data_IF_792333785773
#
_entry.id   IF_792333785773
#
_cell.length_a   1.000
_cell.length_b   1.000
_cell.length_c   1.000
_cell.angle_alpha   90.00
_cell.angle_beta   90.00
_cell.angle_gamma   90.00
#
_symmetry.space_group_name_H-M   'P 1'
#
loop_
_entity.id
_entity.type
_entity.pdbx_description
1 polymer ?
#
# COMPACT_ATOMS: atom_id res chain seq x y z
N UNK A 1 -17.85 10.75 27.31
CA UNK A 1 -19.03 11.04 26.67
C UNK A 1 -18.36 12.34 25.65
N UNK A 2 -18.24 12.65 24.18
CA UNK A 2 -18.02 13.19 23.34
C UNK A 2 -19.31 13.12 22.58
N UNK A 3 -20.42 14.00 22.69
CA UNK A 3 -21.36 14.50 21.52
C UNK A 3 -20.95 14.75 20.56
N UNK A 4 -20.63 13.72 19.76
CA UNK A 4 -20.19 13.91 18.10
C UNK A 4 -21.16 14.85 17.33
N UNK A 5 -20.40 15.71 16.61
CA UNK A 5 -21.04 17.18 16.31
C UNK A 5 -22.07 16.59 15.20
N UNK A 6 -23.64 17.95 15.63
CA UNK A 6 -25.01 17.70 14.94
C UNK A 6 -24.59 17.48 13.07
N UNK A 7 -23.42 16.67 12.55
CA UNK A 7 -23.10 16.51 11.04
C UNK A 7 -24.02 15.48 10.49
N UNK A 8 -24.13 14.18 11.43
CA UNK A 8 -24.11 12.67 10.94
C UNK A 8 -26.17 12.54 11.21
N UNK A 9 -26.64 13.45 11.95
CA UNK A 9 -28.12 12.80 12.48
C UNK A 9 -29.04 12.06 11.22
N UNK A 10 -28.61 12.34 10.09
CA UNK A 10 -29.53 11.70 9.13
C UNK A 10 -29.07 9.79 9.01
N UNK A 11 -27.38 9.70 9.31
CA UNK A 11 -27.22 8.53 9.72
C UNK A 11 -27.44 7.45 11.17
N UNK A 12 -28.17 8.37 12.27
CA UNK A 12 -28.73 8.12 12.89
C UNK A 12 -30.50 7.15 12.87
N UNK A 13 -30.80 7.97 11.74
CA UNK A 13 -32.34 7.46 11.39
C UNK A 13 -32.48 6.09 10.21
N UNK A 14 -31.56 5.82 10.20
CA UNK A 14 -31.27 4.47 9.45
C UNK A 14 -31.43 3.32 10.26
N UNK A 15 -32.31 2.78 9.24
CA UNK A 15 -32.84 1.37 10.19
C UNK A 15 -31.74 0.16 10.56
N UNK A 16 -30.99 0.23 9.21
CA UNK A 16 -30.34 -1.17 8.95
C UNK A 16 -28.85 -1.25 9.64
N UNK A 17 -28.57 0.21 10.36
CA UNK A 17 -27.43 0.46 10.77
C UNK A 17 -27.43 0.39 12.01
N UNK A 18 -27.35 -0.48 13.04
CA UNK A 18 -26.62 -0.51 14.54
C UNK A 18 -25.69 0.96 15.11
N UNK A 19 -26.18 1.73 15.85
CA UNK A 19 -25.64 2.98 16.39
C UNK A 19 -24.26 2.74 16.56
N UNK A 20 -23.53 1.39 16.92
CA UNK A 20 -22.36 1.18 17.00
C UNK A 20 -21.40 1.37 15.69
N UNK A 21 -21.71 0.53 14.49
CA UNK A 21 -21.53 0.67 13.49
C UNK A 21 -21.40 2.07 12.82
N UNK A 22 -22.47 2.66 12.97
CA UNK A 22 -22.56 4.21 12.05
C UNK A 22 -21.24 4.90 12.18
N UNK A 23 -20.57 5.43 12.63
CA UNK A 23 -19.03 5.96 12.24
C UNK A 23 -18.15 5.26 11.70
N UNK A 24 -17.98 3.72 11.74
CA UNK A 24 -17.23 2.94 10.75
C UNK A 24 -17.81 2.85 9.62
N UNK A 25 -19.07 3.12 9.42
CA UNK A 25 -19.77 3.08 7.87
C UNK A 25 -19.52 4.54 7.56
N UNK A 26 -19.41 4.86 7.88
CA UNK A 26 -19.23 6.93 7.52
C UNK A 26 -18.21 6.96 6.75
N UNK A 27 -17.06 6.20 7.66
CA UNK A 27 -15.54 6.45 7.17
C UNK A 27 -15.29 5.63 5.98
N UNK A 28 -16.29 4.48 6.34
CA UNK A 28 -15.52 3.31 4.58
C UNK A 28 -16.44 3.88 3.23
N UNK A 29 -17.55 4.26 3.42
CA UNK A 29 -18.06 5.11 2.83
C UNK A 29 -17.40 6.56 1.88
N UNK A 30 -16.88 7.43 3.09
CA UNK A 30 -16.05 8.39 2.99
C UNK A 30 -15.01 7.86 1.98
N UNK A 31 -14.20 6.79 2.20
CA UNK A 31 -12.96 6.37 1.62
C UNK A 31 -13.27 5.81 0.20
N UNK A 32 -14.63 4.91 0.36
CA UNK A 32 -14.93 4.83 -1.30
C UNK A 32 -15.45 5.63 -2.30
N UNK A 33 -16.23 6.52 -1.46
CA UNK A 33 -16.03 7.67 -2.38
C UNK A 33 -15.05 8.65 -2.76
N UNK A 34 -14.05 9.12 -2.08
CA UNK A 34 -12.46 9.07 -2.32
C UNK A 34 -12.35 8.31 -3.27
N UNK A 35 -11.78 7.71 -3.08
CA UNK A 35 -11.36 6.56 -4.23
C UNK A 35 -11.92 6.36 -5.39
N UNK A 36 -13.39 6.93 -5.59
CA UNK A 36 -14.12 6.91 -7.23
C UNK A 36 -13.80 7.89 -7.42
N UNK A 37 -13.55 8.88 -6.78
CA UNK A 37 -13.64 9.99 -7.48
C UNK A 37 -11.60 10.76 -7.78
N UNK A 38 -11.11 10.09 -7.01
CA UNK A 38 -9.55 9.55 -7.90
C UNK A 38 -9.25 8.93 -9.06
N UNK A 39 -9.80 7.74 -8.98
CA UNK A 39 -9.86 7.26 -9.97
C UNK A 39 -10.75 7.47 -11.49
N UNK A 40 -11.63 8.28 -11.58
CA UNK A 40 -12.14 8.96 -12.52
C UNK A 40 -11.79 9.81 -12.83
N UNK A 41 -10.95 10.87 -12.02
CA UNK A 41 -10.05 12.04 -12.26
C UNK A 41 -8.44 11.62 -12.89
N UNK A 42 -8.49 11.62 -14.49
CA UNK A 42 -6.94 11.62 -14.49
C UNK A 42 -6.27 12.61 -14.31
N UNK A 43 -6.49 13.92 -13.99
CA UNK A 43 -5.55 15.03 -13.59
C UNK A 43 -5.05 14.94 -12.08
N UNK A 44 -5.86 14.16 -11.29
CA UNK A 44 -5.53 13.78 -9.73
C UNK A 44 -4.57 12.54 -9.66
N UNK A 45 -4.84 12.02 -10.64
CA UNK A 45 -3.73 10.39 -10.87
C UNK A 45 -2.48 10.88 -11.43
N UNK A 46 -2.50 11.64 -12.18
CA UNK A 46 -1.48 12.52 -12.53
C UNK A 46 -0.28 13.19 -11.61
N UNK A 47 -1.11 14.08 -10.95
CA UNK A 47 -0.31 14.40 -9.64
C UNK A 47 0.39 13.47 -8.53
N UNK A 48 -0.35 12.46 -7.82
CA UNK A 48 0.04 11.36 -7.17
C UNK A 48 0.80 10.57 -8.22
N UNK A 49 0.73 10.04 -9.81
CA UNK A 49 1.72 9.65 -10.29
C UNK A 49 2.72 10.51 -10.48
N UNK A 50 3.57 11.36 -9.43
CA UNK A 50 4.69 12.30 -9.92
C UNK A 50 5.60 11.39 -9.51
N UNK A 51 7.32 11.49 -10.03
CA UNK A 51 8.11 11.38 -9.54
C UNK A 51 8.43 11.39 -8.08
N UNK A 52 8.03 12.58 -7.51
CA UNK A 52 8.08 13.40 -6.25
C UNK A 52 7.13 12.81 -5.29
N UNK A 53 6.06 12.75 -5.74
CA UNK A 53 4.71 12.18 -4.97
C UNK A 53 5.14 10.52 -4.87
N UNK A 54 5.34 9.48 -6.05
CA UNK A 54 6.24 8.16 -6.00
C UNK A 54 7.22 8.28 -5.06
N UNK A 55 8.56 9.23 -4.88
CA UNK A 55 9.54 8.91 -4.36
C UNK A 55 9.21 9.30 -2.86
N UNK A 56 8.08 10.11 -2.59
CA UNK A 56 7.84 10.08 -1.01
C UNK A 56 7.09 8.99 -0.20
N UNK A 57 6.66 8.22 -1.31
CA UNK A 57 5.78 7.21 -1.40
C UNK A 57 6.80 6.12 -0.60
N UNK A 58 7.57 5.54 -1.70
CA UNK A 58 8.29 4.68 -1.69
C UNK A 58 9.28 5.36 -0.19
N UNK A 59 9.83 6.40 0.48
CA UNK A 59 9.87 6.50 2.08
C UNK A 59 9.22 6.45 2.74
N UNK A 60 8.26 6.64 2.84
CA UNK A 60 7.33 6.59 3.65
C UNK A 60 6.69 5.57 4.54
N UNK A 61 7.25 4.46 3.55
CA UNK A 61 6.95 3.20 4.38
C UNK A 61 7.96 2.98 5.86
N UNK A 62 9.21 3.30 5.04
CA UNK A 62 10.75 3.40 5.78
C UNK A 62 9.96 4.31 7.10
N UNK A 63 9.81 5.77 6.62
CA UNK A 63 9.68 6.62 7.65
C UNK A 63 8.68 6.39 8.42
N UNK A 64 7.94 5.65 8.60
CA UNK A 64 6.38 5.41 9.27
C UNK A 64 6.88 3.81 10.30
N UNK A 65 7.83 3.21 9.56
CA UNK A 65 8.47 2.06 10.90
C UNK A 65 9.45 2.91 11.78
N UNK A 66 10.46 3.77 11.13
CA UNK A 66 11.27 4.69 12.05
C UNK A 66 11.12 5.69 12.81
N UNK A 67 9.78 6.41 12.81
CA UNK A 67 9.83 7.60 13.35
C UNK A 67 9.38 7.62 14.86
N UNK A 68 8.54 6.57 14.97
CA UNK A 68 8.48 6.00 16.65
C UNK A 68 9.74 6.07 17.40
N UNK A 69 10.21 5.32 16.80
CA UNK A 69 11.67 4.94 17.22
C UNK A 69 12.33 6.27 17.61
N UNK A 70 12.82 7.04 16.34
CA UNK A 70 13.49 8.13 16.15
C UNK A 70 12.88 9.54 17.16
N UNK A 71 11.56 9.61 17.54
CA UNK A 71 10.73 10.25 18.61
C UNK A 71 10.82 9.32 19.96
N UNK A 72 10.68 8.64 20.36
CA UNK A 72 11.08 8.11 21.59
C UNK A 72 12.62 8.25 21.96
N UNK A 73 13.28 7.85 21.21
CA UNK A 73 15.10 7.90 21.58
C UNK A 73 15.69 9.16 21.60
N UNK A 74 15.58 9.60 19.93
CA UNK A 74 16.71 10.73 19.60
C UNK A 74 15.86 12.02 20.29
N UNK A 75 14.62 12.12 19.54
CA UNK A 75 13.94 13.23 19.98
C UNK A 75 13.51 14.09 21.50
N UNK A 76 13.49 12.86 22.28
CA UNK A 76 13.39 12.52 23.70
C UNK A 76 14.91 13.23 24.33
N UNK A 77 16.00 12.86 23.80
CA UNK A 77 17.26 12.78 24.07
C UNK A 77 17.83 14.20 23.98
N UNK A 78 17.62 14.61 22.65
CA UNK A 78 18.11 16.04 22.28
C UNK A 78 17.15 17.06 23.24
N UNK A 79 15.78 16.87 23.29
CA UNK A 79 15.23 18.09 24.11
C UNK A 79 15.51 17.57 25.55
N UNK A 80 16.23 16.70 26.30
CA UNK A 80 16.47 17.21 27.76
C UNK A 80 17.96 17.57 27.79
N UNK A 81 18.56 17.69 26.65
CA UNK A 81 19.79 17.92 26.39
C UNK A 81 19.83 19.28 26.28
N UNK A 82 18.89 20.18 25.68
CA UNK A 82 18.57 21.40 24.84
C UNK A 82 18.00 22.24 26.16
N UNK A 83 16.78 21.81 26.76
CA UNK A 83 16.01 22.13 27.99
C UNK A 83 16.69 22.79 28.86
N UNK A 84 18.02 22.85 29.62
CA UNK A 84 18.29 23.48 30.62
C UNK A 84 19.34 24.93 29.70
N UNK A 85 19.25 24.76 28.10
CA UNK A 85 20.28 25.57 27.40
C UNK A 85 19.27 27.24 27.17
N UNK A 86 18.58 26.15 26.66
CA UNK A 86 17.50 27.45 25.28
C UNK A 86 16.21 27.59 26.01
N UNK A 87 15.47 27.06 27.17
CA UNK A 87 14.00 26.97 27.85
C UNK A 87 13.08 26.25 27.04
N UNK A 88 12.22 25.87 27.61
CA UNK A 88 11.04 24.39 27.29
C UNK A 88 10.67 24.89 26.27
N UNK A 89 10.22 25.78 25.60
CA UNK A 89 9.48 26.07 24.22
C UNK A 89 10.47 26.08 23.11
N UNK A 90 11.74 26.68 23.08
CA UNK A 90 12.62 26.72 22.54
C UNK A 90 13.19 25.38 21.94
N UNK A 91 13.50 24.62 23.29
CA UNK A 91 14.25 23.11 22.90
C UNK A 91 12.89 22.23 22.60
N UNK A 92 11.87 22.81 22.47
CA UNK A 92 10.64 21.91 21.54
C UNK A 92 10.96 22.13 19.98
N UNK A 93 11.09 23.19 20.01
CA UNK A 93 10.82 23.51 18.46
C UNK A 93 12.31 23.32 17.76
N UNK A 94 13.77 23.10 18.64
CA UNK A 94 14.87 23.42 17.97
C UNK A 94 14.75 21.43 17.69
N UNK A 95 14.46 20.53 18.66
CA UNK A 95 14.37 18.91 18.91
C UNK A 95 13.71 18.61 17.79
N UNK A 96 12.68 19.01 17.50
CA UNK A 96 11.64 19.06 16.57
C UNK A 96 11.99 19.29 15.12
N UNK A 97 12.62 20.42 14.96
CA UNK A 97 13.17 20.97 13.35
C UNK A 97 14.32 19.99 13.25
N UNK A 98 15.40 19.91 13.82
CA UNK A 98 16.30 18.83 13.82
C UNK A 98 15.69 17.60 13.74
N UNK A 99 14.73 17.19 14.37
CA UNK A 99 14.79 15.58 14.36
C UNK A 99 14.20 15.25 12.88
N UNK A 100 13.41 16.24 12.39
CA UNK A 100 12.73 15.59 11.40
C UNK A 100 13.43 15.66 9.88
N UNK A 101 14.89 16.32 9.85
CA UNK A 101 15.71 15.75 8.62
C UNK A 101 16.36 14.61 8.90
N UNK A 102 16.97 14.55 10.47
CA UNK A 102 17.40 12.96 11.24
C UNK A 102 16.48 11.81 10.73
N UNK A 103 15.25 11.89 11.07
CA UNK A 103 14.18 10.89 10.28
C UNK A 103 14.12 10.15 9.04
N UNK A 104 14.30 11.68 8.16
CA UNK A 104 14.33 11.40 6.72
C UNK A 104 15.83 10.66 6.02
N UNK A 105 16.57 11.21 6.92
CA UNK A 105 18.08 10.47 6.55
C UNK A 105 17.70 8.91 7.21
N UNK A 106 17.48 8.86 8.06
CA UNK A 106 17.60 7.53 8.53
C UNK A 106 16.36 6.22 8.02
N UNK A 107 15.41 6.71 7.43
CA UNK A 107 14.22 6.27 6.90
C UNK A 107 14.89 5.76 5.23
N UNK A 108 15.33 7.03 4.68
CA UNK A 108 16.27 6.62 3.49
C UNK A 108 17.19 5.35 3.43
N UNK A 109 18.23 5.74 4.86
CA UNK A 109 18.91 4.54 4.96
C UNK A 109 18.32 3.25 4.97
N UNK A 110 16.99 2.99 5.88
CA UNK A 110 16.64 1.48 6.23
C UNK A 110 15.65 1.80 4.64
N UNK A 111 15.05 2.19 3.59
CA UNK A 111 15.10 1.95 2.62
C UNK A 111 15.75 1.29 1.54
N UNK A 112 17.03 1.94 1.38
CA UNK A 112 17.79 1.29 0.60
C UNK A 112 18.59 0.01 1.32
N UNK A 113 18.82 -0.07 2.38
CA UNK A 113 19.73 -1.63 2.70
C UNK A 113 18.49 -2.57 3.23
N UNK A 114 16.91 -1.94 3.70
CA UNK A 114 16.28 -3.29 4.18
C UNK A 114 15.28 -3.21 3.17
N UNK A 115 14.71 -2.11 2.37
CA UNK A 115 13.55 -2.53 1.65
C UNK A 115 13.82 -3.09 0.51
N UNK A 116 15.14 -2.79 -0.10
CA UNK A 116 15.58 -3.02 -1.12
C UNK A 116 16.05 -4.54 -0.97
N UNK A 117 16.55 -4.66 0.01
CA UNK A 117 17.19 -5.88 -0.23
C UNK A 117 16.38 -6.74 0.22
N UNK A 118 15.18 -6.38 1.14
CA UNK A 118 14.16 -7.91 1.31
C UNK A 118 13.01 -7.74 -0.34
N UNK A 119 12.77 -6.96 -1.06
CA UNK A 119 12.39 -7.30 -1.97
C UNK A 119 13.09 -8.47 -2.65
N UNK A 120 14.48 -7.75 -2.69
CA UNK A 120 15.76 -8.83 -3.82
C UNK A 120 15.18 -10.24 -3.27
N UNK A 121 15.87 -10.07 -1.94
CA UNK A 121 15.47 -11.72 -1.12
C UNK A 121 13.96 -12.55 -1.50
N UNK A 122 12.77 -11.79 -1.52
CA UNK A 122 11.85 -12.29 -1.88
C UNK A 122 11.56 -12.74 -3.27
N UNK A 123 12.24 -12.16 -4.31
CA UNK A 123 12.12 -12.17 -5.71
C UNK A 123 13.20 -13.77 -5.92
N UNK A 124 14.23 -13.77 -5.26
CA UNK A 124 15.46 -14.80 -5.25
C UNK A 124 14.47 -16.01 -4.40
N UNK A 125 14.15 -15.83 -3.40
CA UNK A 125 13.23 -17.04 -2.76
C UNK A 125 11.87 -17.57 -3.78
N UNK A 126 11.24 -17.04 -3.97
CA UNK A 126 9.89 -16.56 -5.30
C UNK A 126 10.73 -17.72 -6.44
N UNK A 127 11.97 -17.33 -7.29
CA UNK A 127 12.44 -18.02 -8.52
C UNK A 127 13.41 -19.30 -8.06
N UNK A 128 14.00 -19.62 -6.44
CA UNK A 128 14.22 -20.40 -6.20
C UNK A 128 13.32 -21.49 -5.99
N UNK A 129 12.61 -21.59 -5.05
CA UNK A 129 11.49 -22.81 -4.79
C UNK A 129 10.28 -22.54 -5.77
N UNK A 130 9.46 -21.39 -6.46
CA UNK A 130 8.09 -21.23 -6.79
C UNK A 130 8.08 -21.29 -8.40
N UNK A 131 9.10 -21.31 -9.04
CA UNK A 131 9.85 -20.95 -10.32
C UNK A 131 9.41 -22.27 -10.96
N UNK A 132 10.30 -23.47 -10.28
CA UNK A 132 9.93 -25.15 -10.41
C UNK A 132 8.49 -25.70 -10.75
N UNK A 133 7.83 -25.29 -9.85
CA UNK A 133 6.31 -25.86 -9.85
C UNK A 133 5.25 -24.96 -10.73
N UNK A 134 5.22 -23.82 -10.96
CA UNK A 134 4.96 -23.20 -12.37
C UNK A 134 5.01 -22.99 -13.85
N UNK A 135 6.09 -23.57 -13.83
CA UNK A 135 6.73 -23.42 -15.18
C UNK A 135 6.09 -25.28 -15.68
N UNK A 136 6.69 -26.08 -14.90
CA UNK A 136 6.29 -27.57 -14.94
C UNK A 136 4.57 -27.27 -15.08
N UNK A 137 3.77 -27.04 -14.18
CA UNK A 137 2.25 -27.02 -14.60
C UNK A 137 1.38 -25.98 -15.62
N UNK A 138 2.35 -25.14 -15.76
CA UNK A 138 2.01 -23.89 -17.44
C UNK A 138 2.76 -25.12 -18.61
N UNK A 139 3.31 -25.77 -18.59
CA UNK A 139 3.81 -26.05 -19.58
C UNK A 139 3.08 -28.03 -19.76
N UNK A 140 2.75 -28.23 -19.03
CA UNK A 140 1.79 -29.46 -19.05
C UNK A 140 0.45 -29.19 -19.74
N UNK A 141 -0.01 -28.39 -18.84
CA UNK A 141 -1.43 -27.24 -19.54
C UNK A 141 -1.63 -26.73 -20.28
N UNK A 142 -0.53 -26.39 -21.71
CA UNK A 142 -0.01 -26.28 -22.80
C UNK A 142 -0.26 -27.40 -23.74
N UNK A 143 0.62 -28.10 -23.33
CA UNK A 143 1.06 -29.55 -24.07
C UNK A 143 -0.80 -30.30 -24.28
N UNK A 144 -1.64 -30.34 -22.82
CA UNK A 144 -2.83 -30.95 -22.87
C UNK A 144 -3.79 -30.32 -23.79
N UNK A 145 -3.58 -28.59 -23.90
CA UNK A 145 -4.58 -28.19 -24.80
C UNK A 145 -4.74 -28.34 -26.50
N UNK A 146 -2.92 -28.48 -26.41
CA UNK A 146 -2.71 -28.98 -28.11
C UNK A 146 -2.13 -30.36 -28.62
N UNK A 147 -2.74 -31.49 -27.60
CA UNK A 147 -3.00 -32.72 -27.47
C UNK A 147 -4.61 -32.23 -27.49
N UNK A 148 -5.63 -31.82 -27.17
CA UNK A 148 -7.07 -32.00 -27.10
C UNK A 148 -7.03 -31.62 -28.68
N UNK A 149 -6.52 -30.19 -29.15
CA UNK A 149 -6.92 -29.50 -30.46
C UNK A 149 -6.86 -30.29 -31.14
N UNK A 150 -5.49 -31.05 -31.23
CA UNK A 150 -4.68 -32.20 -32.48
C UNK A 150 -6.43 -33.20 -32.33
N UNK A 151 -6.33 -33.49 -31.49
CA UNK A 151 -7.44 -34.55 -31.19
C UNK A 151 -8.30 -34.69 -31.47
N UNK A 152 -9.11 -33.08 -31.76
CA UNK A 152 -10.63 -32.66 -31.96
C UNK A 152 -10.39 -32.31 -33.45
N UNK A 153 -9.54 -31.92 -34.12
CA UNK A 153 -8.88 -31.65 -35.59
C UNK A 153 -8.93 -33.05 -36.40
N UNK A 154 -8.67 -34.12 -35.63
CA UNK A 154 -8.50 -35.30 -36.02
C UNK A 154 -9.79 -36.55 -35.88
N UNK A 155 -10.52 -35.49 -34.97
CA UNK A 155 -12.56 -36.26 -35.12
C UNK A 155 -12.94 -35.65 -36.61
N UNK A 156 -12.38 -34.40 -36.24
CA UNK A 156 -13.11 -33.82 -37.38
C UNK A 156 -13.16 -33.86 -39.06
N UNK A 157 -13.08 -35.03 -39.75
CA UNK A 157 -12.69 -34.47 -41.38
C UNK A 157 -14.04 -35.18 -42.22
N UNK A 158 -14.87 -35.89 -41.36
CA UNK A 158 -16.19 -36.06 -42.59
C UNK A 158 -17.45 -35.66 -41.91
N UNK A 159 -18.26 -34.23 -41.58
CA UNK A 159 -18.98 -33.59 -41.62
C UNK A 159 -19.56 -32.30 -41.83
N UNK A 160 -18.67 -31.77 -43.30
CA UNK A 160 -19.20 -30.63 -44.30
C UNK A 160 -18.74 -31.20 -45.47
N UNK A 161 -19.49 -32.29 -46.07
CA UNK A 161 -19.54 -32.51 -47.35
C UNK A 161 -20.47 -32.67 -47.70
N UNK A 162 -21.67 -32.62 -48.25
CA UNK A 162 -22.87 -33.13 -49.09
C UNK A 162 -23.95 -32.83 -48.12
N UNK A 163 -24.60 -31.50 -48.17
CA UNK A 163 -26.33 -31.24 -48.63
C UNK A 163 -26.60 -30.74 -49.61
N UNK A 164 -26.34 -31.46 -50.78
CA UNK A 164 -26.85 -30.88 -52.43
C UNK A 164 -28.57 -31.19 -52.08
#
# INVERSE_FOLDING_TARGET
PYKALTSYTWVQNMPFIKEKYQEWFVMVMGAWLLLAVLLNTPVLQRWFSSALCEFLGKISYALYLTHYLILWSVTCTLFLWLSPQLGYVAAAWTSFILSLPLMAVIAYGCYRWVDQGAVGFSKWLYTRFFRHGYVAAASVLSNLQQRFARRVSRLSPSRLGNVG
#
